data_IF_435854168241
#
_entry.id   IF_435854168241
#
_cell.length_a   1.000
_cell.length_b   1.000
_cell.length_c   1.000
_cell.angle_alpha   90.00
_cell.angle_beta   90.00
_cell.angle_gamma   90.00
#
_symmetry.space_group_name_H-M   'P 1'
#
loop_
_entity.id
_entity.type
_entity.pdbx_description
1 polymer ?
#
# COMPACT_ATOMS: atom_id res chain seq x y z
N UNK A 1 -24.67 -1.60 -53.44
CA UNK A 1 -25.09 -1.47 -51.81
C UNK A 1 -23.69 -2.45 -51.52
N UNK A 2 -23.10 -1.03 -50.01
CA UNK A 2 -21.73 -1.87 -49.96
C UNK A 2 -21.92 -2.06 -48.58
N UNK A 3 -21.60 -3.43 -48.19
CA UNK A 3 -21.48 -4.22 -46.62
C UNK A 3 -20.47 -3.63 -46.03
N UNK A 4 -20.27 -2.80 -45.50
CA UNK A 4 -19.57 -2.71 -44.71
C UNK A 4 -19.55 -3.29 -43.57
N UNK A 5 -18.15 -4.45 -43.26
CA UNK A 5 -17.75 -4.98 -42.16
C UNK A 5 -17.26 -4.66 -41.12
N UNK A 6 -18.41 -4.58 -40.28
CA UNK A 6 -17.77 -3.51 -38.84
C UNK A 6 -17.50 -4.80 -38.01
N UNK A 7 -15.93 -4.16 -37.29
CA UNK A 7 -15.36 -5.41 -36.61
C UNK A 7 -15.91 -5.07 -34.69
N UNK A 8 -16.14 -5.23 -34.48
CA UNK A 8 -16.91 -4.49 -32.86
C UNK A 8 -15.70 -4.66 -31.99
N UNK A 9 -15.86 -4.88 -31.13
CA UNK A 9 -14.56 -5.13 -29.63
C UNK A 9 -14.88 -4.58 -28.89
N UNK A 10 -15.58 -5.46 -27.73
CA UNK A 10 -15.84 -5.70 -26.49
C UNK A 10 -14.98 -4.86 -25.58
N UNK A 11 -15.08 -3.55 -25.53
CA UNK A 11 -14.15 -3.24 -24.46
C UNK A 11 -14.74 -3.23 -22.83
N UNK A 12 -14.14 -3.94 -22.36
CA UNK A 12 -14.86 -4.62 -20.79
C UNK A 12 -13.27 -3.58 -19.89
N UNK A 13 -13.87 -2.59 -18.91
CA UNK A 13 -13.04 -2.57 -17.65
C UNK A 13 -12.32 -3.16 -16.72
N UNK A 14 -11.77 -2.98 -16.19
CA UNK A 14 -11.21 -3.76 -14.96
C UNK A 14 -11.95 -4.51 -14.54
N UNK A 15 -12.30 -5.74 -13.74
CA UNK A 15 -13.06 -6.34 -12.33
C UNK A 15 -12.13 -7.23 -11.50
N UNK A 16 -12.64 -7.54 -10.58
CA UNK A 16 -12.61 -8.03 -9.51
C UNK A 16 -12.06 -9.67 -10.35
N UNK A 17 -10.87 -9.90 -10.13
CA UNK A 17 -9.71 -11.61 -10.59
C UNK A 17 -9.26 -11.34 -11.69
N UNK A 18 -9.14 -9.85 -12.51
CA UNK A 18 -8.75 -9.89 -13.62
C UNK A 18 -7.19 -9.52 -13.16
N UNK A 19 -6.14 -10.16 -13.82
CA UNK A 19 -4.93 -9.98 -13.58
C UNK A 19 -4.53 -8.35 -14.32
N UNK A 20 -3.53 -7.71 -13.76
CA UNK A 20 -3.57 -6.42 -14.36
C UNK A 20 -1.66 -6.16 -14.37
N UNK A 21 -1.59 -5.03 -14.97
CA UNK A 21 -0.56 -4.26 -14.82
C UNK A 21 -0.37 -2.85 -15.11
N UNK A 22 0.63 -2.10 -14.37
CA UNK A 22 0.36 -0.96 -14.14
C UNK A 22 1.30 -0.28 -13.23
N UNK A 23 1.19 1.32 -13.68
CA UNK A 23 2.77 1.56 -13.09
C UNK A 23 1.80 2.55 -12.05
N UNK A 24 2.35 2.62 -10.91
CA UNK A 24 1.71 3.66 -9.69
C UNK A 24 2.74 4.32 -8.79
N UNK A 25 2.40 5.40 -8.65
CA UNK A 25 3.40 6.31 -7.51
C UNK A 25 2.35 6.37 -6.38
N UNK A 26 2.82 6.53 -5.28
CA UNK A 26 1.73 6.64 -4.25
C UNK A 26 2.66 7.77 -3.38
N UNK A 27 1.90 8.89 -2.17
CA UNK A 27 1.87 9.61 -1.88
C UNK A 27 1.27 9.83 -0.45
N UNK A 28 1.90 10.11 0.16
CA UNK A 28 1.67 10.33 1.85
C UNK A 28 0.89 11.59 2.09
N UNK A 29 -0.37 12.00 3.34
CA UNK A 29 -0.79 13.22 3.44
C UNK A 29 -0.17 14.15 3.36
N UNK A 30 1.07 14.53 3.59
CA UNK A 30 2.14 15.34 3.63
C UNK A 30 2.76 15.98 2.16
N UNK A 31 2.20 14.79 1.17
CA UNK A 31 2.60 14.90 -0.56
C UNK A 31 3.73 14.02 -0.97
N UNK A 32 4.83 13.64 0.05
CA UNK A 32 5.88 12.89 0.03
C UNK A 32 5.52 11.74 -0.74
N UNK A 33 6.29 11.70 -1.87
CA UNK A 33 6.64 9.95 -2.52
C UNK A 33 6.92 8.80 -1.40
N UNK A 34 6.21 8.09 -1.17
CA UNK A 34 6.71 6.86 -0.59
C UNK A 34 6.85 5.64 -1.21
N UNK A 35 6.30 5.27 -2.70
CA UNK A 35 6.92 4.31 -3.42
C UNK A 35 6.41 4.45 -4.65
N UNK A 36 6.84 4.05 -5.44
CA UNK A 36 6.70 4.25 -7.31
C UNK A 36 7.06 3.31 -8.00
N UNK A 37 6.44 2.55 -8.98
CA UNK A 37 7.41 1.84 -10.34
C UNK A 37 7.69 2.61 -10.93
N UNK A 38 7.57 3.92 -11.50
CA UNK A 38 8.33 4.09 -12.41
C UNK A 38 9.84 4.06 -12.51
N UNK A 39 10.70 4.40 -13.75
CA UNK A 39 11.86 3.55 -13.74
C UNK A 39 11.70 2.12 -13.48
N UNK A 40 10.74 1.47 -13.15
CA UNK A 40 11.43 -0.19 -12.65
C UNK A 40 10.38 -0.93 -13.46
N UNK A 41 10.20 -2.17 -13.49
CA UNK A 41 9.47 -3.22 -14.16
C UNK A 41 7.66 -2.80 -12.96
N UNK A 42 7.15 -2.88 -14.57
CA UNK A 42 5.18 -2.54 -14.17
C UNK A 42 4.87 -3.75 -12.80
N UNK A 43 4.01 -3.18 -11.91
CA UNK A 43 3.60 -3.85 -10.70
C UNK A 43 2.21 -4.79 -11.39
N UNK A 44 2.85 -6.12 -11.24
CA UNK A 44 1.54 -6.78 -11.85
C UNK A 44 0.55 -7.33 -10.55
N UNK A 45 -1.11 -7.16 -10.57
CA UNK A 45 -1.44 -8.00 -9.41
C UNK A 45 -2.99 -8.66 -9.87
N UNK A 46 -3.53 -9.43 -8.93
CA UNK A 46 -4.80 -9.43 -9.54
C UNK A 46 -5.45 -8.43 -8.63
N UNK A 47 -6.70 -7.55 -9.23
CA UNK A 47 -7.34 -7.43 -8.42
C UNK A 47 -8.52 -8.24 -7.64
N UNK A 48 -8.90 -8.01 -6.27
CA UNK A 48 -9.17 -8.34 -4.74
C UNK A 48 -8.38 -9.72 -4.50
N UNK A 49 -6.81 -9.23 -4.55
CA UNK A 49 -6.16 -10.03 -4.05
C UNK A 49 -5.77 -9.50 -2.56
N UNK A 50 -5.86 -10.60 -1.41
CA UNK A 50 -5.97 -10.16 0.04
C UNK A 50 -4.60 -9.45 0.13
N UNK A 51 -3.69 -9.91 -1.12
CA UNK A 51 -1.99 -9.41 -0.49
C UNK A 51 -1.78 -7.72 -0.64
N UNK A 52 -2.99 -7.17 -1.64
CA UNK A 52 -3.33 -5.51 -1.83
C UNK A 52 -4.37 -4.96 -0.81
N UNK A 53 -4.03 -3.70 -0.74
CA UNK A 53 -4.43 -3.18 0.37
C UNK A 53 -5.76 -2.72 -0.38
N UNK A 54 -7.11 -2.90 0.76
CA UNK A 54 -8.86 -3.06 -0.20
C UNK A 54 -9.00 -1.73 -1.01
N UNK A 55 -8.22 -0.46 -0.59
CA UNK A 55 -8.87 0.45 -1.28
C UNK A 55 -8.07 0.72 -3.08
N UNK A 56 -6.51 0.49 -3.19
CA UNK A 56 -6.15 -0.13 -4.18
C UNK A 56 -7.00 -0.71 -5.09
N UNK A 57 -7.56 -1.85 -4.73
CA UNK A 57 -8.26 -2.88 -5.24
C UNK A 57 -9.30 -2.29 -5.86
N UNK A 58 -10.05 -1.84 -4.91
CA UNK A 58 -11.34 -0.79 -5.28
C UNK A 58 -11.19 0.34 -6.16
N UNK A 59 -10.12 0.79 -5.76
CA UNK A 59 -9.81 1.74 -6.78
C UNK A 59 -9.64 1.85 -8.35
N UNK A 60 -9.10 0.21 -8.48
CA UNK A 60 -8.69 -0.02 -9.97
C UNK A 60 -9.92 -0.63 -10.51
N UNK A 61 -11.24 -0.98 -9.93
CA UNK A 61 -12.36 -1.56 -10.39
C UNK A 61 -12.42 -0.62 -11.74
N UNK A 62 -13.30 -0.77 -12.68
CA UNK A 62 -13.59 0.24 -13.77
C UNK A 62 -12.68 0.80 -14.22
N UNK A 63 -11.48 0.54 -14.68
CA UNK A 63 -10.47 1.09 -15.14
C UNK A 63 -10.53 0.48 -16.26
N UNK A 64 -10.22 1.14 -17.57
CA UNK A 64 -9.80 0.98 -18.59
C UNK A 64 -8.28 1.04 -19.14
N UNK A 65 -7.82 0.10 -19.90
CA UNK A 65 -6.36 0.01 -20.26
C UNK A 65 -5.77 1.24 -20.78
N UNK A 66 -5.02 2.01 -20.99
CA UNK A 66 -4.48 3.44 -20.95
C UNK A 66 -5.02 4.69 -20.01
N UNK A 67 -6.00 4.06 -18.87
CA UNK A 67 -6.41 5.57 -18.29
C UNK A 67 -5.20 5.54 -17.40
N UNK A 68 -5.59 6.58 -16.96
CA UNK A 68 -4.67 7.23 -15.58
C UNK A 68 -5.83 7.35 -14.90
N UNK A 69 -5.79 7.62 -13.04
CA UNK A 69 -7.25 7.78 -12.48
C UNK A 69 -5.76 7.66 -10.63
N UNK A 70 -6.57 8.63 -9.91
CA UNK A 70 -5.79 9.21 -8.75
C UNK A 70 -6.76 8.24 -7.90
N UNK A 71 -6.17 7.24 -7.15
CA UNK A 71 -7.05 6.80 -6.01
C UNK A 71 -6.16 7.26 -4.83
N UNK A 72 -7.37 7.86 -3.64
CA UNK A 72 -7.15 8.01 -2.44
C UNK A 72 -7.69 7.23 -1.67
N UNK A 73 -7.44 6.97 -0.63
CA UNK A 73 -7.42 5.40 0.74
C UNK A 73 -7.19 5.76 1.57
N UNK A 74 -8.59 5.89 2.31
CA UNK A 74 -8.56 6.03 3.55
C UNK A 74 -7.48 5.48 4.74
N UNK A 75 -7.31 5.73 5.85
CA UNK A 75 -6.53 4.63 6.70
C UNK A 75 -7.30 3.46 7.22
N UNK A 76 -8.62 3.16 6.72
CA UNK A 76 -9.23 1.92 6.96
C UNK A 76 -9.34 1.22 6.05
N UNK A 77 -8.64 1.53 4.81
CA UNK A 77 -8.57 0.84 3.37
C UNK A 77 -7.61 0.88 2.99
N UNK A 78 -6.62 0.98 3.93
CA UNK A 78 -5.20 0.87 3.70
C UNK A 78 -4.39 0.22 4.79
N UNK A 79 -3.14 0.80 5.26
CA UNK A 79 -2.73 0.47 6.28
C UNK A 79 -3.41 0.47 8.12
N UNK A 80 -4.69 0.65 7.96
CA UNK A 80 -5.16 1.04 9.19
C UNK A 80 -4.99 2.35 10.07
N UNK A 81 -6.20 2.01 11.06
CA UNK A 81 -6.10 3.53 11.55
C UNK A 81 -4.49 3.50 12.62
N UNK A 82 -4.21 4.54 13.25
CA UNK A 82 -2.96 4.53 14.23
C UNK A 82 -4.07 4.15 15.40
N UNK A 83 -2.94 3.57 16.06
CA UNK A 83 -3.09 2.85 17.69
C UNK A 83 -2.73 3.63 18.60
N UNK A 84 -2.72 4.48 19.80
CA UNK A 84 -1.78 4.96 20.82
C UNK A 84 -1.69 3.92 21.80
N UNK A 85 -2.66 2.34 21.66
CA UNK A 85 -2.69 1.58 21.93
C UNK A 85 -1.13 0.39 22.17
N UNK A 86 -0.70 0.66 20.76
CA UNK A 86 0.57 0.50 20.23
C UNK A 86 1.65 0.79 19.96
N UNK A 87 1.82 2.08 21.52
CA UNK A 87 2.83 2.39 21.60
C UNK A 87 3.40 2.15 23.39
N UNK A 88 4.19 1.37 23.13
CA UNK A 88 4.78 0.81 24.61
C UNK A 88 6.19 0.78 25.00
N UNK A 89 6.02 1.07 26.44
CA UNK A 89 7.41 1.63 26.78
C UNK A 89 7.43 0.40 27.30
N UNK A 90 9.48 0.55 27.15
CA UNK A 90 10.01 -0.81 27.04
C UNK A 90 11.43 -0.09 27.50
N UNK A 91 11.82 -1.58 28.40
CA UNK A 91 12.91 -0.70 29.06
C UNK A 91 14.43 -1.04 28.34
N UNK A 92 15.12 0.30 28.60
CA UNK A 92 16.59 0.32 27.96
C UNK A 92 17.52 -1.15 27.78
N UNK A 93 17.07 -1.30 29.03
CA UNK A 93 18.02 -2.62 28.81
C UNK A 93 17.70 -3.83 28.16
N UNK A 94 16.88 -3.67 27.74
CA UNK A 94 16.49 -4.95 26.83
C UNK A 94 16.86 -4.26 25.41
N UNK A 95 17.43 -3.44 24.89
CA UNK A 95 17.76 -3.01 23.87
C UNK A 95 19.58 -3.46 23.77
N UNK A 96 20.01 -3.68 22.74
CA UNK A 96 21.12 -4.28 22.26
C UNK A 96 21.60 -2.91 21.46
N UNK A 97 22.83 -2.28 21.88
CA UNK A 97 23.37 -0.82 21.23
C UNK A 97 23.02 0.19 22.11
N UNK A 98 23.77 1.69 21.11
CA UNK A 98 22.97 2.38 21.26
C UNK A 98 22.04 3.25 20.95
N UNK A 99 20.80 2.95 21.04
CA UNK A 99 19.43 3.61 20.57
C UNK A 99 19.12 5.35 20.89
N UNK A 100 19.04 5.71 19.47
CA UNK A 100 18.25 7.07 19.23
C UNK A 100 16.97 7.20 18.90
N UNK A 101 15.82 8.57 19.05
CA UNK A 101 14.83 8.26 18.21
C UNK A 101 14.91 8.55 16.82
N UNK A 102 14.06 8.18 16.21
CA UNK A 102 14.08 7.36 14.75
C UNK A 102 14.35 5.86 14.70
N UNK A 103 15.30 5.24 15.27
CA UNK A 103 15.57 3.93 14.99
C UNK A 103 14.34 3.00 15.19
N UNK A 104 15.07 1.84 14.33
CA UNK A 104 14.07 0.29 14.16
C UNK A 104 14.27 -0.43 15.00
N UNK A 105 13.48 -0.43 16.00
CA UNK A 105 13.76 -1.86 16.44
C UNK A 105 12.93 -3.42 16.07
N UNK A 106 13.67 -4.52 16.38
CA UNK A 106 12.26 -5.09 15.80
C UNK A 106 12.70 -6.22 17.11
N UNK A 107 11.56 -7.48 17.56
CA UNK A 107 11.54 -8.29 18.16
C UNK A 107 10.48 -9.27 18.94
N UNK A 108 10.20 -10.10 19.19
CA UNK A 108 9.25 -11.30 19.38
C UNK A 108 8.42 -11.35 20.61
N UNK A 109 7.11 -11.24 20.72
CA UNK A 109 6.23 -10.70 21.99
C UNK A 109 4.77 -11.97 21.11
N UNK A 110 4.87 -13.10 22.44
CA UNK A 110 4.08 -14.07 21.74
C UNK A 110 4.55 -14.81 20.85
N UNK A 111 5.62 -15.15 20.63
CA UNK A 111 6.31 -15.69 19.06
C UNK A 111 5.87 -14.97 17.73
N UNK A 112 5.01 -13.65 17.98
CA UNK A 112 5.15 -12.79 16.82
C UNK A 112 5.98 -11.97 16.74
N UNK A 113 6.67 -11.75 15.22
CA UNK A 113 7.98 -10.61 15.24
C UNK A 113 7.19 -9.18 15.61
N UNK A 114 7.41 -7.99 15.81
CA UNK A 114 7.36 -7.28 15.81
C UNK A 114 8.37 -5.99 15.14
N UNK A 115 8.15 -5.15 14.55
CA UNK A 115 9.16 -4.11 14.23
C UNK A 115 8.05 -2.38 14.76
N UNK A 116 8.93 -1.87 15.38
CA UNK A 116 8.56 -0.60 16.17
C UNK A 116 9.51 0.25 15.73
N UNK A 117 9.41 1.27 16.30
CA UNK A 117 10.09 3.00 16.14
C UNK A 117 10.45 3.42 17.12
N UNK A 118 11.66 4.10 17.77
CA UNK A 118 11.81 4.61 18.93
C UNK A 118 11.35 5.83 18.94
N UNK A 119 10.25 6.98 19.50
CA UNK A 119 9.65 7.87 19.67
C UNK A 119 10.24 8.96 20.12
N UNK A 120 10.61 8.11 21.60
CA UNK A 120 10.56 8.95 22.75
C UNK A 120 11.99 8.04 23.66
N UNK A 121 12.86 8.80 24.43
CA UNK A 121 13.74 8.06 25.13
C UNK A 121 14.03 8.67 26.19
N UNK A 122 13.73 7.39 27.54
CA UNK A 122 13.87 8.29 28.60
C UNK A 122 14.96 8.02 29.48
N UNK A 123 15.07 7.91 30.76
CA UNK A 123 16.77 7.34 31.75
C UNK A 123 16.56 6.02 31.64
N UNK A 124 15.25 5.21 31.78
CA UNK A 124 15.33 3.93 31.99
C UNK A 124 14.39 2.87 31.18
N UNK A 125 13.42 3.73 30.60
CA UNK A 125 12.81 3.03 29.37
C UNK A 125 12.51 3.71 27.94
N UNK A 126 12.32 3.52 26.94
CA UNK A 126 11.90 3.88 25.85
C UNK A 126 10.47 3.77 25.61
N UNK A 127 9.95 4.12 24.55
CA UNK A 127 8.59 4.31 23.72
C UNK A 127 8.65 4.41 22.79
N UNK A 128 8.14 3.38 21.91
CA UNK A 128 8.65 2.17 20.88
C UNK A 128 7.09 2.26 20.49
N UNK A 129 6.83 2.67 19.52
CA UNK A 129 5.52 2.69 18.17
C UNK A 129 5.98 1.81 17.42
N UNK A 130 4.81 0.54 17.48
CA UNK A 130 4.81 -0.46 17.08
C UNK A 130 3.59 -0.25 15.72
N UNK A 131 2.95 0.59 15.59
CA UNK A 131 2.04 0.97 14.59
C UNK A 131 2.91 0.98 13.18
N UNK A 132 2.01 0.46 11.74
CA UNK A 132 2.76 0.21 10.79
C UNK A 132 3.15 1.70 10.38
N UNK A 133 3.94 1.74 9.34
CA UNK A 133 4.98 3.18 9.16
C UNK A 133 3.64 4.19 8.70
N UNK A 134 3.01 3.38 8.05
CA UNK A 134 1.73 4.44 7.35
C UNK A 134 0.38 4.30 7.91
N UNK A 135 0.44 3.65 8.98
CA UNK A 135 -0.82 3.32 9.55
C UNK A 135 -1.07 5.14 10.08
N UNK A 136 -2.44 4.88 9.73
CA UNK A 136 -3.28 6.42 10.15
C UNK A 136 -3.03 7.40 8.86
N UNK A 137 -2.55 6.85 7.78
CA UNK A 137 -2.32 8.30 6.73
C UNK A 137 -3.37 7.41 5.25
N UNK A 138 -4.00 8.28 5.02
CA UNK A 138 -4.65 8.76 3.70
C UNK A 138 -3.71 8.50 2.65
N UNK A 139 -3.64 7.77 1.93
CA UNK A 139 -2.45 7.53 0.78
C UNK A 139 -3.35 7.89 -0.54
N UNK A 140 -2.59 8.49 -1.22
CA UNK A 140 -3.04 8.81 -2.76
C UNK A 140 -1.89 8.18 -3.79
N UNK A 141 -2.63 7.60 -4.78
CA UNK A 141 -2.26 6.63 -5.99
C UNK A 141 -2.13 7.35 -6.82
N UNK A 142 -1.50 7.60 -7.73
CA UNK A 142 -1.38 7.80 -9.73
C UNK A 142 -1.25 6.67 -10.13
N UNK A 143 -2.08 6.15 -10.87
CA UNK A 143 -1.97 5.05 -11.41
C UNK A 143 -2.24 4.91 -12.75
N UNK A 144 -1.63 4.33 -13.72
CA UNK A 144 -1.74 3.77 -14.72
C UNK A 144 -1.86 2.58 -15.15
N UNK A 145 -3.23 1.91 -15.80
CA UNK A 145 -3.36 0.43 -15.85
C UNK A 145 -2.86 0.47 -17.91
N UNK A 146 -1.78 -0.78 -17.54
CA UNK A 146 -1.33 -0.79 -18.60
C UNK A 146 -1.77 -2.04 -19.90
N UNK A 147 -2.06 -2.75 -18.42
CA UNK A 147 -2.66 -4.29 -19.40
C UNK A 147 -3.80 -4.98 -18.34
N UNK A 148 -4.81 -5.92 -18.95
CA UNK A 148 -5.37 -6.81 -18.58
C UNK A 148 -5.10 -7.84 -19.06
N UNK A 149 -5.13 -9.05 -18.07
CA UNK A 149 -4.56 -10.22 -18.84
C UNK A 149 -5.46 -11.29 -17.47
N UNK A 150 -4.91 -12.03 -18.20
CA UNK A 150 -5.65 -13.74 -17.26
C UNK A 150 -7.16 -13.61 -17.10
N UNK A 151 -7.86 -12.94 -17.72
CA UNK A 151 -9.46 -12.86 -17.65
C UNK A 151 -9.98 -14.16 -18.08
N UNK A 152 -10.99 -14.73 -17.76
CA UNK A 152 -11.69 -16.19 -18.17
C UNK A 152 -12.49 -15.53 -18.91
N UNK A 153 -12.36 -16.25 -20.30
CA UNK A 153 -13.82 -15.63 -20.63
C UNK A 153 -14.80 -16.36 -20.61
#
# INVERSE_FOLDING_TARGET
MFLMKLTLFLIMPAQVNDEVKLHFTGFLENGEMFDTSEGKSPLKLKIGSEEIIPGFNKGLEGMEVGEERQIQIPPALAYGKYHDDLIWEVSRDSLEGAAKVGDVVAGKVEGEELTGKIIELEDEDVLVDFNHPLAGQTLTFDVKLLEISGRNS
#
